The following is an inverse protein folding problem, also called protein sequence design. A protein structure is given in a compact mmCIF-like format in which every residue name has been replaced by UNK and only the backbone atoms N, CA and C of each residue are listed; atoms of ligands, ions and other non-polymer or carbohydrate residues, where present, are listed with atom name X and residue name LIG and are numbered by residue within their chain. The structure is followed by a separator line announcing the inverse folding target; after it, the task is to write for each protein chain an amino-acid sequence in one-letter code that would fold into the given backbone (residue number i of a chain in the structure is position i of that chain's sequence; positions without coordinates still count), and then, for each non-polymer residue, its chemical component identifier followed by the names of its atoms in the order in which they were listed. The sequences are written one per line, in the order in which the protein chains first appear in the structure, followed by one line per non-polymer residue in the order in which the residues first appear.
data_IF_112911206745
#
_entry.id   IF_112911206745
#
_cell.length_a   1.000
_cell.length_b   1.000
_cell.length_c   1.000
_cell.angle_alpha   90.00
_cell.angle_beta   90.00
_cell.angle_gamma   90.00
#
_symmetry.space_group_name_H-M   'P 1'
#
loop_
_entity.id
_entity.type
_entity.pdbx_description
1 polymer ?
#
# COMPACT_ATOMS: atom_id res chain seq x y z
N UNK A 1 -8.13 22.62 14.41
CA UNK A 1 -7.45 21.18 14.27
C UNK A 1 -7.49 20.33 14.96
N UNK A 2 -7.61 18.91 14.59
CA UNK A 2 -7.32 17.83 15.42
C UNK A 2 -6.38 18.03 15.99
N UNK A 3 -5.92 17.74 17.41
CA UNK A 3 -4.98 17.44 18.37
C UNK A 3 -3.91 16.75 17.54
N UNK A 4 -2.75 17.51 17.23
CA UNK A 4 -1.61 17.05 16.38
C UNK A 4 -1.21 15.45 16.70
N UNK A 5 -0.92 15.29 18.24
CA UNK A 5 -0.68 14.49 18.83
C UNK A 5 -1.20 13.16 18.76
N UNK A 6 -1.99 13.00 18.70
CA UNK A 6 -3.66 11.92 18.09
C UNK A 6 -3.47 11.34 16.68
N UNK A 7 -2.93 12.87 15.86
CA UNK A 7 -2.97 12.00 14.81
C UNK A 7 -1.55 11.34 14.46
N UNK A 8 -0.45 11.95 14.99
CA UNK A 8 0.97 11.53 15.06
C UNK A 8 0.50 10.03 15.95
N UNK A 9 0.24 10.04 17.04
CA UNK A 9 -0.12 8.71 17.29
C UNK A 9 -0.92 7.89 16.78
N UNK A 10 -1.86 8.12 15.90
CA UNK A 10 -2.77 6.92 15.39
C UNK A 10 -1.56 6.81 13.88
N UNK A 11 -0.63 7.41 13.27
CA UNK A 11 0.36 6.87 12.10
C UNK A 11 0.97 6.10 12.78
N UNK A 12 1.74 6.39 14.04
CA UNK A 12 3.06 5.24 14.31
C UNK A 12 2.12 4.06 14.36
N UNK A 13 0.91 4.04 15.18
CA UNK A 13 0.05 2.64 15.47
C UNK A 13 0.08 1.94 13.97
N UNK A 14 -0.64 2.97 12.75
CA UNK A 14 -0.79 2.05 11.62
C UNK A 14 0.51 1.75 11.25
N UNK A 15 2.12 2.58 11.19
CA UNK A 15 3.24 2.07 10.93
C UNK A 15 3.32 0.87 11.56
N UNK A 16 2.99 0.56 12.93
CA UNK A 16 3.58 -0.91 13.88
C UNK A 16 2.74 -1.54 13.19
N UNK A 17 1.42 -1.28 13.02
CA UNK A 17 0.25 -2.15 12.63
C UNK A 17 1.18 -3.18 11.18
N UNK A 18 1.58 -1.96 10.03
CA UNK A 18 1.73 -2.49 9.14
C UNK A 18 3.32 -3.56 8.85
N UNK A 19 4.35 -2.89 9.74
CA UNK A 19 5.32 -3.09 9.54
C UNK A 19 5.39 -4.63 10.63
N UNK A 20 4.66 -4.81 11.75
CA UNK A 20 4.58 -6.15 12.35
C UNK A 20 3.68 -7.03 11.34
N UNK A 21 3.09 -6.51 10.96
CA UNK A 21 2.01 -7.87 9.54
C UNK A 21 2.93 -8.34 8.38
N UNK A 22 3.79 -7.58 8.16
CA UNK A 22 4.66 -7.95 6.85
C UNK A 22 5.89 -8.46 7.17
N UNK A 23 6.59 -8.17 8.32
CA UNK A 23 7.61 -8.77 9.07
C UNK A 23 6.71 -10.45 9.53
N UNK A 24 5.95 -10.40 9.84
CA UNK A 24 4.88 -11.89 10.41
C UNK A 24 5.00 -12.66 8.59
N UNK A 25 4.60 -11.57 7.49
CA UNK A 25 4.16 -12.43 6.58
C UNK A 25 6.14 -13.04 6.19
N UNK A 26 6.49 -12.29 6.09
CA UNK A 26 8.24 -12.51 5.62
C UNK A 26 8.81 -13.88 5.90
N UNK A 27 8.38 -14.34 7.41
CA UNK A 27 8.45 -15.18 8.41
C UNK A 27 7.72 -16.47 7.57
N UNK A 28 6.44 -16.05 7.03
CA UNK A 28 5.89 -17.38 6.16
C UNK A 28 6.45 -17.72 5.24
N UNK A 29 6.62 -16.90 4.50
CA UNK A 29 6.70 -16.95 3.23
C UNK A 29 8.03 -17.90 3.46
N UNK A 30 8.97 -17.10 4.40
CA UNK A 30 10.24 -17.89 3.82
C UNK A 30 10.49 -19.27 4.80
N UNK A 31 9.60 -19.31 5.76
CA UNK A 31 9.37 -20.59 6.14
C UNK A 31 8.70 -21.71 4.80
N UNK A 32 8.13 -21.55 4.01
CA UNK A 32 7.71 -21.84 3.26
C UNK A 32 8.47 -22.24 1.72
N UNK A 33 9.63 -21.40 1.36
CA UNK A 33 11.22 -21.75 0.89
C UNK A 33 11.61 -22.80 1.14
N UNK A 34 11.74 -23.03 2.78
CA UNK A 34 12.91 -23.89 3.08
C UNK A 34 11.87 -25.38 2.34
N UNK A 35 10.55 -25.28 2.20
CA UNK A 35 10.17 -26.76 1.80
C UNK A 35 9.57 -26.93 0.61
N UNK A 36 9.89 -25.90 -0.26
CA UNK A 36 9.45 -26.23 -1.92
C UNK A 36 10.63 -26.93 -2.76
N UNK A 37 11.04 -27.73 -3.70
CA UNK A 37 11.99 -28.22 -4.22
C UNK A 37 12.00 -27.53 -5.72
N UNK A 38 11.36 -27.04 -5.94
CA UNK A 38 11.51 -25.57 -7.47
C UNK A 38 10.80 -24.49 -7.64
N UNK A 39 11.24 -23.59 -7.98
CA UNK A 39 10.76 -21.61 -8.40
C UNK A 39 10.80 -21.78 -9.39
N UNK A 40 9.28 -21.65 -9.57
CA UNK A 40 9.89 -20.44 -11.19
C UNK A 40 9.81 -19.38 -10.96
N UNK A 41 11.31 -19.12 -11.90
CA UNK A 41 11.99 -17.48 -11.69
C UNK A 41 10.62 -16.48 -12.66
N UNK A 42 10.62 -16.07 -11.53
CA UNK A 42 9.70 -15.10 -13.29
C UNK A 42 10.18 -13.76 -12.75
N UNK A 43 10.12 -12.72 -14.24
CA UNK A 43 10.95 -11.88 -14.57
C UNK A 43 9.87 -10.26 -13.67
N UNK A 44 11.35 -9.92 -12.90
CA UNK A 44 10.44 -8.71 -11.97
C UNK A 44 10.33 -7.96 -12.65
N UNK A 45 9.20 -6.99 -13.04
CA UNK A 45 8.87 -5.97 -13.47
C UNK A 45 10.48 -4.59 -12.94
N UNK A 46 10.78 -4.45 -13.87
CA UNK A 46 11.70 -3.16 -13.83
C UNK A 46 12.03 -2.22 -14.46
N UNK A 47 12.50 -1.06 -14.47
CA UNK A 47 12.49 0.57 -15.26
C UNK A 47 11.67 1.07 -13.99
N UNK A 48 12.14 2.70 -14.86
CA UNK A 48 11.96 3.88 -14.26
C UNK A 48 10.67 3.56 -13.44
N UNK A 49 9.50 3.66 -13.93
CA UNK A 49 8.22 3.69 -13.19
C UNK A 49 8.23 2.67 -12.32
N UNK A 50 9.03 1.35 -11.91
CA UNK A 50 9.18 0.83 -10.54
C UNK A 50 9.80 1.13 -9.56
N UNK A 51 11.18 1.49 -10.06
CA UNK A 51 11.97 2.40 -9.02
C UNK A 51 10.65 3.48 -8.33
N UNK A 52 10.17 4.65 -9.20
CA UNK A 52 9.36 5.66 -8.44
C UNK A 52 8.38 5.08 -7.44
N UNK A 53 7.31 3.74 -7.70
CA UNK A 53 7.00 2.85 -7.03
C UNK A 53 7.61 3.03 -5.98
N UNK A 54 8.65 2.03 -5.92
CA UNK A 54 9.39 1.94 -4.59
C UNK A 54 10.05 3.29 -3.66
N UNK A 55 10.45 3.68 -4.42
CA UNK A 55 10.93 5.22 -4.17
C UNK A 55 9.45 6.06 -3.26
N UNK A 56 8.59 6.12 -4.17
CA UNK A 56 7.21 6.92 -3.38
C UNK A 56 7.28 6.33 -2.29
N UNK A 57 6.69 4.87 -2.04
CA UNK A 57 6.42 4.43 -0.64
C UNK A 57 7.67 4.43 0.34
N UNK A 58 8.89 4.13 -0.15
CA UNK A 58 9.73 4.61 0.66
C UNK A 58 9.87 6.13 2.01
N UNK A 59 9.41 7.08 0.56
CA UNK A 59 8.53 8.50 0.94
C UNK A 59 8.04 8.52 1.90
N UNK A 60 6.70 7.84 1.54
CA UNK A 60 5.71 7.90 2.64
C UNK A 60 5.98 7.67 4.12
N UNK A 61 6.57 6.34 4.03
CA UNK A 61 6.79 5.84 5.30
C UNK A 61 8.02 6.82 5.83
N UNK A 62 9.12 8.01 5.55
CA UNK A 62 9.85 8.53 6.07
C UNK A 62 8.80 10.19 6.71
N UNK A 63 8.19 9.98 5.49
CA UNK A 63 6.96 11.66 5.80
C UNK A 63 5.97 11.22 6.83
N UNK A 64 5.77 9.77 7.21
CA UNK A 64 4.71 9.53 8.17
C UNK A 64 5.43 9.35 9.53
N UNK A 65 6.84 8.98 9.71
CA UNK A 65 7.83 9.16 10.71
C UNK A 65 8.12 10.66 10.89
N UNK A 66 8.51 11.08 9.89
CA UNK A 66 9.21 12.43 9.82
C UNK A 66 8.13 13.66 11.04
N UNK A 67 6.61 13.51 10.27
CA UNK A 67 5.59 14.52 10.98
C UNK A 67 5.45 14.12 12.63
N UNK A 68 5.22 12.28 12.89
CA UNK A 68 5.00 11.95 13.78
C UNK A 68 6.50 12.33 14.69
N UNK A 69 7.90 12.77 14.28
CA UNK A 69 9.14 13.09 15.57
C UNK A 69 8.50 14.72 15.40
N UNK A 70 8.26 15.04 14.24
CA UNK A 70 7.96 16.70 14.50
C UNK A 70 6.71 17.29 15.88
N UNK A 71 5.66 16.56 15.21
CA UNK A 71 4.71 16.60 16.36
C UNK A 71 5.15 16.61 17.87
N UNK A 72 5.57 15.59 17.82
CA UNK A 72 6.08 14.82 19.57
C UNK A 72 7.42 16.09 20.12
N UNK A 73 8.23 16.20 19.30
CA UNK A 73 9.62 17.56 19.12
C UNK A 73 8.70 18.85 19.11
N UNK A 74 7.88 19.10 19.13
CA UNK A 74 6.85 20.13 18.84
C UNK A 74 7.41 21.25 17.97
N UNK A 75 8.72 20.95 17.22
CA UNK A 75 9.35 21.32 16.27
C UNK A 75 8.16 21.78 14.73
N UNK A 76 7.07 20.70 14.78
CA UNK A 76 6.60 21.13 13.78
C UNK A 76 5.56 23.22 13.99
N UNK A 77 6.01 23.64 14.93
CA UNK A 77 5.35 24.56 15.90
C UNK A 77 6.13 25.67 15.46
N UNK A 78 7.59 25.13 15.47
CA UNK A 78 8.80 26.34 15.54
C UNK A 78 9.33 26.36 13.65
N UNK A 79 9.28 25.56 13.05
CA UNK A 79 9.35 25.70 11.26
C UNK A 79 7.99 26.29 10.86
N UNK A 80 7.87 27.47 11.00
CA UNK A 80 6.19 27.65 10.12
C UNK A 80 7.00 28.24 8.52
N UNK A 81 5.59 27.16 7.67
CA UNK A 81 6.06 27.24 6.20
C UNK A 81 7.26 26.31 6.23
N UNK A 82 7.43 25.18 7.02
CA UNK A 82 8.05 23.89 6.47
C UNK A 82 7.22 23.08 6.19
N UNK A 83 7.37 22.18 4.81
CA UNK A 83 8.44 22.61 4.25
C UNK A 83 6.74 23.18 2.97
N UNK A 84 6.56 24.07 2.20
CA UNK A 84 5.93 24.74 1.36
C UNK A 84 4.38 24.63 2.28
N UNK A 85 3.75 24.45 3.13
CA UNK A 85 2.57 24.20 3.86
C UNK A 85 1.50 24.83 3.03
N UNK A 86 0.96 24.04 2.24
CA UNK A 86 -0.69 24.56 1.92
C UNK A 86 -1.81 25.08 3.00
N UNK A 87 -1.73 25.81 3.27
CA UNK A 87 -2.94 26.28 3.86
C UNK A 87 -4.17 26.57 3.14
N UNK A 88 -5.48 25.98 3.83
CA UNK A 88 -7.15 26.11 3.43
C UNK A 88 -7.95 26.74 4.59
N UNK A 89 -8.82 27.04 4.24
CA UNK A 89 -9.81 27.55 5.53
C UNK A 89 -10.44 26.31 5.93
N UNK A 90 -10.36 24.90 5.08
CA UNK A 90 -11.34 23.86 5.24
C UNK A 90 -10.27 22.86 5.74
N UNK A 91 -8.68 22.88 6.57
CA UNK A 91 -8.13 21.94 7.06
C UNK A 91 -8.55 21.24 7.73
N UNK A 92 -9.64 21.14 9.02
CA UNK A 92 -10.30 20.48 9.37
C UNK A 92 -10.49 19.45 8.76
N UNK A 93 -11.62 19.75 7.75
CA UNK A 93 -12.11 18.65 6.82
C UNK A 93 -11.06 18.00 6.21
N UNK A 94 -9.98 18.41 5.42
CA UNK A 94 -9.09 17.76 4.87
C UNK A 94 -8.57 16.97 6.05
N UNK A 95 -8.21 17.12 6.65
CA UNK A 95 -7.34 16.23 8.58
C UNK A 95 -8.40 15.03 8.53
N UNK A 96 -10.06 15.45 8.88
CA UNK A 96 -10.72 14.40 8.93
C UNK A 96 -10.83 13.03 7.27
N UNK A 97 -10.72 13.78 6.30
CA UNK A 97 -10.48 12.94 4.88
C UNK A 97 -9.72 12.23 5.37
N UNK A 98 -8.36 12.67 5.95
CA UNK A 98 -7.18 12.29 5.72
C UNK A 98 -6.80 11.07 6.57
N UNK A 99 -7.60 11.04 7.99
CA UNK A 99 -7.75 10.45 8.57
C UNK A 99 -8.34 8.60 8.34
N UNK A 100 -9.86 9.12 7.20
CA UNK A 100 -10.41 7.70 7.09
C UNK A 100 -10.14 7.24 5.48
N UNK A 101 -8.94 8.09 4.98
CA UNK A 101 -8.14 7.70 3.71
C UNK A 101 -7.41 6.78 4.42
N UNK A 102 -6.80 7.20 5.19
CA UNK A 102 -5.10 6.76 5.69
C UNK A 102 -6.25 5.35 6.54
N UNK A 103 -7.06 5.30 7.31
CA UNK A 103 -7.51 4.42 8.27
C UNK A 103 -7.97 3.37 7.22
N UNK A 104 -8.94 3.72 6.13
CA UNK A 104 -9.18 2.54 5.59
C UNK A 104 -8.10 2.16 4.75
N UNK A 105 -7.03 2.72 3.67
CA UNK A 105 -5.75 2.22 3.34
C UNK A 105 -4.93 1.62 4.33
N UNK A 106 -4.58 1.48 5.42
CA UNK A 106 -3.67 0.39 6.44
C UNK A 106 -4.58 -1.13 6.40
N UNK A 107 -6.35 -0.99 6.96
CA UNK A 107 -6.90 -1.85 7.14
C UNK A 107 -7.02 -3.04 5.47
N UNK A 108 -7.13 -2.01 4.48
CA UNK A 108 -7.29 -2.84 3.10
C UNK A 108 -6.02 -3.40 2.71
N UNK A 109 -5.27 -2.90 2.93
CA UNK A 109 -3.33 -3.71 2.97
C UNK A 109 -3.19 -4.70 4.03
N UNK A 110 -3.57 -4.51 5.12
CA UNK A 110 -3.38 -5.31 6.21
C UNK A 110 -4.09 -6.94 5.93
N UNK A 111 -5.74 -6.49 5.64
CA UNK A 111 -6.73 -7.36 5.19
C UNK A 111 -6.11 -7.98 4.10
N UNK A 112 -5.67 -7.50 2.67
CA UNK A 112 -5.02 -8.24 1.97
C UNK A 112 -3.84 -8.91 2.28
N UNK A 113 -3.04 -8.67 2.80
CA UNK A 113 -1.52 -9.61 3.24
C UNK A 113 -2.16 -10.38 4.04
N UNK A 114 -2.74 -10.36 5.05
CA UNK A 114 -3.56 -11.62 5.90
C UNK A 114 -3.98 -12.61 5.07
N UNK A 115 -5.21 -12.29 4.10
CA UNK A 115 -5.87 -12.94 3.33
C UNK A 115 -4.63 -14.09 2.25
N UNK A 116 -3.74 -13.22 1.63
CA UNK A 116 -3.05 -13.66 0.82
C UNK A 116 -1.93 -14.93 1.85
N UNK A 117 -1.63 -14.32 2.77
CA UNK A 117 -0.69 -15.49 4.02
C UNK A 117 0.32 -16.13 2.89
N UNK A 118 0.55 -17.35 3.47
CA UNK A 118 1.71 -17.91 2.43
C UNK A 118 1.60 -18.39 1.00
N UNK A 119 0.37 -17.53 0.44
CA UNK A 119 0.34 -17.31 -1.16
C UNK A 119 0.63 -16.37 -1.87
N UNK A 120 1.68 -15.11 -0.80
CA UNK A 120 1.85 -14.19 -1.38
C UNK A 120 2.65 -14.25 -2.43
N UNK A 121 2.29 -13.85 -3.35
CA UNK A 121 2.81 -14.20 -4.38
C UNK A 121 4.16 -12.17 -4.63
N UNK A 122 5.10 -12.53 -4.56
CA UNK A 122 6.19 -11.34 -5.01
C UNK A 122 6.69 -12.22 -5.78
N UNK A 123 6.82 -11.71 -7.42
CA UNK A 123 7.07 -12.57 -8.50
C UNK A 123 8.08 -13.76 -8.74
N UNK A 124 7.77 -14.68 -7.41
CA UNK A 124 8.49 -15.93 -7.39
C UNK A 124 7.35 -16.77 -6.92
N UNK A 125 6.56 -17.92 -8.49
CA UNK A 125 5.58 -18.76 -7.87
C UNK A 125 5.75 -19.99 -8.02
N UNK A 126 5.62 -20.50 -6.84
CA UNK A 126 6.14 -22.31 -6.31
C UNK A 126 5.14 -23.06 -7.30
N UNK A 127 5.72 -24.10 -7.31
CA UNK A 127 4.63 -24.92 -7.98
C UNK A 127 3.04 -25.32 -7.69
N UNK A 128 3.17 -25.25 -6.54
CA UNK A 128 1.95 -25.62 -5.85
C UNK A 128 1.43 -23.94 -5.29
N UNK A 129 0.98 -22.98 -6.08
CA UNK A 129 0.81 -21.88 -5.70
C UNK A 129 -0.27 -21.88 -6.13
N UNK A 130 -1.73 -21.21 -5.34
CA UNK A 130 -2.98 -20.93 -5.73
C UNK A 130 -3.28 -19.49 -5.63
N UNK A 131 -4.39 -19.19 -6.60
CA UNK A 131 -4.91 -17.94 -6.77
C UNK A 131 -5.40 -17.92 -5.89
N UNK A 132 -5.65 -16.42 -5.48
CA UNK A 132 -6.02 -16.24 -4.10
C UNK A 132 -7.10 -15.05 -4.58
N UNK A 133 -8.74 -15.80 -4.32
CA UNK A 133 -9.86 -14.65 -4.60
C UNK A 133 -10.91 -15.04 -3.51
N UNK A 134 -10.25 -15.25 -1.91
CA UNK A 134 -11.69 -14.81 -1.24
C UNK A 134 -10.33 -13.57 -0.85
N UNK A 135 -11.27 -13.17 0.84
CA UNK A 135 -11.18 -11.61 1.34
C UNK A 135 -11.50 -10.48 0.67
N UNK A 136 -10.73 -9.44 0.64
CA UNK A 136 -10.62 -8.17 -0.19
C UNK A 136 -9.94 -8.66 -1.61
N UNK A 137 -9.93 -10.06 -2.25
CA UNK A 137 -9.57 -10.39 -3.82
C UNK A 137 -11.22 -10.89 -4.35
N UNK A 138 -11.80 -10.94 -3.43
CA UNK A 138 -13.17 -11.22 -3.86
C UNK A 138 -13.68 -10.16 -4.71
N UNK A 139 -13.40 -8.76 -3.90
CA UNK A 139 -13.97 -8.05 -4.26
C UNK A 139 -13.44 -7.23 -5.88
N UNK A 140 -11.42 -7.13 -5.53
CA UNK A 140 -10.89 -6.19 -6.55
C UNK A 140 -9.59 -7.08 -6.70
N UNK A 141 -9.17 -6.90 -7.62
CA UNK A 141 -7.35 -8.01 -8.08
C UNK A 141 -6.08 -7.34 -6.67
N UNK A 142 -6.48 -6.16 -7.00
CA UNK A 142 -5.00 -5.58 -6.43
C UNK A 142 -5.77 -4.35 -5.12
N UNK A 143 -6.23 -5.26 -4.16
CA UNK A 143 -6.84 -4.15 -2.58
C UNK A 143 -5.34 -4.11 -2.16
N UNK A 144 -3.80 -4.06 -1.79
CA UNK A 144 -2.86 -4.05 -1.58
C UNK A 144 -2.44 -2.45 -1.99
N UNK A 145 -2.54 -2.54 -3.03
CA UNK A 145 -2.34 -1.70 -3.96
C UNK A 145 -2.96 -0.21 -3.55
N UNK A 146 -4.44 -0.86 -4.15
CA UNK A 146 -5.47 0.75 -3.93
C UNK A 146 -5.66 1.03 -1.95
N UNK A 147 -4.81 0.07 -1.29
CA UNK A 147 -4.66 0.57 0.12
C UNK A 147 -3.44 1.39 0.08
N UNK A 148 -2.16 1.28 -0.54
CA UNK A 148 -1.06 2.29 -0.67
C UNK A 148 -2.07 3.54 -1.27
N UNK A 149 -2.67 3.60 -2.52
CA UNK A 149 -2.92 4.85 -3.18
C UNK A 149 -3.87 5.75 -1.82
N UNK A 150 -4.69 4.61 -0.85
CA UNK A 150 -5.36 5.28 0.41
C UNK A 150 -4.69 6.39 0.88
N UNK A 151 -3.20 5.38 1.31
CA UNK A 151 -2.26 5.53 2.58
C UNK A 151 -1.61 7.02 1.76
N UNK A 152 -1.45 7.17 0.85
CA UNK A 152 -0.63 8.54 0.04
C UNK A 152 -1.55 9.50 0.10
N UNK A 153 -2.50 9.77 -0.65
CA UNK A 153 -3.53 10.36 -0.80
C UNK A 153 -3.84 10.83 1.28
N UNK A 154 -4.41 9.96 2.24
CA UNK A 154 -4.63 10.12 3.01
C UNK A 154 -3.17 11.10 3.95
N UNK A 155 -2.03 10.87 4.30
CA UNK A 155 -1.31 11.65 4.24
C UNK A 155 -0.69 13.23 4.20
N UNK A 156 -0.72 13.58 2.69
CA UNK A 156 -1.20 14.32 1.94
C UNK A 156 -2.48 15.33 2.52
N UNK A 157 -3.35 14.75 2.92
CA UNK A 157 -4.40 15.27 3.63
C UNK A 157 -4.69 15.45 4.42
N UNK A 158 -3.62 14.67 5.80
CA UNK A 158 -3.60 15.03 6.57
C UNK A 158 -2.47 16.18 7.16
N UNK A 159 -1.82 16.37 6.24
CA UNK A 159 -0.34 17.47 6.33
C UNK A 159 0.17 17.65 4.77
N UNK A 160 -0.80 18.81 4.56
CA UNK A 160 -0.64 18.85 3.02
C UNK A 160 0.65 19.90 2.54
N UNK A 161 1.57 19.41 2.03
CA UNK A 161 2.83 20.12 1.55
C UNK A 161 3.04 19.82 0.73
N UNK A 162 4.15 20.32 -0.14
CA UNK A 162 4.89 19.71 -1.39
C UNK A 162 5.67 18.40 -1.35
N UNK A 163 5.99 18.13 -0.49
CA UNK A 163 6.54 16.19 -0.17
C UNK A 163 5.60 15.57 -0.27
N UNK A 164 5.05 15.75 1.15
CA UNK A 164 3.23 14.86 1.03
C UNK A 164 3.12 14.74 -0.33
N UNK A 165 2.92 15.36 -1.67
CA UNK A 165 2.99 15.00 -2.84
C UNK A 165 3.75 13.84 -3.78
N UNK A 166 4.99 14.00 -3.14
CA UNK A 166 6.12 12.75 -3.35
C UNK A 166 5.53 11.26 -3.63
N UNK A 167 5.19 10.54 -2.68
CA UNK A 167 4.34 9.49 -2.50
C UNK A 167 3.40 8.89 -3.88
N UNK A 168 2.37 10.46 -3.97
CA UNK A 168 1.57 10.35 -5.46
C UNK A 168 2.12 9.67 -6.48
N UNK A 169 3.35 10.53 -6.45
CA UNK A 169 4.02 9.90 -8.05
C UNK A 169 4.58 8.10 -8.15
N UNK A 170 4.38 7.24 -6.99
CA UNK A 170 3.97 6.07 -7.13
C UNK A 170 2.97 5.39 -7.78
N UNK A 171 2.14 6.38 -7.88
CA UNK A 171 0.56 5.45 -8.38
C UNK A 171 0.58 5.11 -9.76
N UNK A 172 1.18 5.78 -10.75
CA UNK A 172 1.94 5.29 -12.18
C UNK A 172 2.25 3.89 -12.28
N UNK A 173 3.50 3.97 -11.09
CA UNK A 173 4.07 2.36 -11.01
C UNK A 173 3.39 1.70 -10.68
N UNK A 174 2.49 1.37 -9.79
CA UNK A 174 1.89 0.37 -9.03
C UNK A 174 0.76 0.05 -10.23
N UNK A 175 0.51 1.40 -11.07
CA UNK A 175 -0.78 0.80 -12.11
C UNK A 175 -0.15 0.08 -13.04
N UNK A 176 1.15 -0.11 -13.70
CA UNK A 176 1.80 -0.65 -14.44
C UNK A 176 2.29 -1.75 -13.76
N UNK A 177 2.36 -1.82 -12.85
CA UNK A 177 3.03 -3.27 -12.00
C UNK A 177 1.59 -4.33 -12.02
N UNK A 178 0.28 -3.70 -11.79
CA UNK A 178 -0.73 -4.50 -12.12
C UNK A 178 -0.69 -5.13 -13.18
N UNK A 179 -0.64 -4.67 -14.55
CA UNK A 179 -0.46 -5.26 -15.80
C UNK A 179 0.26 -6.34 -15.95
N UNK A 180 1.76 -6.38 -15.19
CA UNK A 180 2.73 -7.16 -15.53
C UNK A 180 2.08 -8.43 -14.74
N UNK A 181 1.45 -7.97 -13.72
CA UNK A 181 1.19 -9.20 -12.31
C UNK A 181 -0.13 -10.41 -13.14
N UNK A 182 -1.14 -9.42 -13.80
CA UNK A 182 -2.00 -9.98 -14.11
C UNK A 182 -1.53 -10.83 -15.50
N UNK A 183 -0.61 -10.08 -16.35
CA UNK A 183 0.06 -11.55 -17.18
C UNK A 183 0.47 -12.80 -17.13
N UNK A 184 1.09 -12.65 -15.40
CA UNK A 184 1.79 -12.95 -15.10
C UNK A 184 0.71 -14.59 -14.59
N UNK A 185 -0.27 -14.13 -13.55
CA UNK A 185 -1.66 -14.75 -13.38
C UNK A 185 -2.25 -15.56 -14.15
N UNK A 186 -2.55 -14.68 -15.25
CA UNK A 186 -3.01 -15.29 -16.69
C UNK A 186 -2.10 -16.19 -17.31
N UNK A 187 -0.62 -16.24 -17.31
CA UNK A 187 0.04 -17.32 -18.15
C UNK A 187 0.09 -18.72 -16.82
N UNK A 188 0.05 -18.60 -15.62
CA UNK A 188 0.43 -19.48 -14.73
C UNK A 188 -1.35 -20.48 -14.27
N UNK A 189 -2.47 -19.42 -14.53
CA UNK A 189 -3.75 -20.02 -14.01
C UNK A 189 -4.93 -20.07 -14.87
N UNK A 190 -4.22 -19.74 -16.02
CA UNK A 190 -5.31 -20.06 -17.60
C UNK A 190 -6.21 -19.38 -17.74
N UNK A 191 -7.59 -20.27 -17.88
CA UNK A 191 -8.92 -20.00 -17.79
C UNK A 191 -9.17 -19.93 -16.41
N UNK A 192 -8.87 -20.42 -15.21
CA UNK A 192 -9.26 -19.91 -13.73
C UNK A 192 -9.12 -18.16 -13.59
N UNK A 193 -7.87 -18.12 -14.12
CA UNK A 193 -7.90 -16.62 -13.74
C UNK A 193 -8.81 -15.61 -14.66
N UNK A 194 -8.70 -15.95 -15.82
CA UNK A 194 -9.90 -15.13 -16.39
C UNK A 194 -11.57 -14.95 -16.50
N UNK A 195 -11.80 -16.25 -15.64
CA UNK A 195 -13.00 -16.15 -14.93
C UNK A 195 -13.38 -15.46 -14.15
N UNK A 196 -11.60 -15.07 -12.87
CA UNK A 196 -11.71 -14.44 -11.63
C UNK A 196 -11.62 -13.05 -12.41
N UNK A 197 -10.93 -12.98 -13.65
CA UNK A 197 -10.82 -11.14 -14.22
C UNK A 197 -11.87 -10.79 -14.56
N UNK A 198 -12.75 -11.64 -15.23
CA UNK A 198 -14.04 -11.45 -15.52
C UNK A 198 -15.20 -10.60 -14.12
N UNK A 199 -15.02 -11.50 -13.20
CA UNK A 199 -15.95 -11.30 -11.61
C UNK A 199 -15.41 -10.00 -11.24
N UNK A 200 -14.32 -9.77 -11.14
CA UNK A 200 -13.84 -8.85 -10.52
C UNK A 200 -13.18 -7.44 -10.82
N UNK A 201 -13.09 -6.49 -10.21
CA UNK A 201 -12.23 -5.18 -10.79
C UNK A 201 -10.90 -5.02 -10.13
N UNK A 202 -10.04 -4.50 -11.27
CA UNK A 202 -8.38 -4.14 -10.76
C UNK A 202 -8.52 -3.60 -9.18
N UNK A 203 -8.71 -2.35 -9.36
CA UNK A 203 -9.03 -1.65 -8.17
C UNK A 203 -10.52 -1.24 -7.53
N UNK A 204 -11.37 -1.16 -8.24
CA UNK A 204 -12.67 -0.82 -8.11
C UNK A 204 -13.37 -1.87 -8.41
N UNK A 205 -14.45 -2.79 -7.10
CA UNK A 205 -15.68 -3.75 -7.29
C UNK A 205 -16.08 -3.57 -8.67
N UNK A 206 -16.48 -4.75 -9.49
CA UNK A 206 -17.45 -4.81 -10.89
C UNK A 206 -18.82 -4.68 -10.08
N UNK A 207 -19.69 -3.56 -10.68
CA UNK A 207 -21.36 -3.99 -10.01
C UNK A 207 -21.78 -4.99 -11.23
N UNK A 208 -22.39 -5.53 -11.17
CA UNK A 208 -23.14 -6.69 -12.08
C UNK A 208 -24.65 -6.03 -12.02
#
# INVERSE_FOLDING_TARGET
MLTENIVAAFLLVCLGCFFSVNLHNITLVHKRRGDAKSYAEVERPSGFTMNLAAIGTLVYFLEALLYSFLVFTDLIFVLPGFPFDFQFSFMVYMQVLGLILTSVGYFLFIWSVVARGRHAVSWEMPENQRLVTWGPYHYVRHPSYLGYFLMFFGLFFIWPNLFTLFPLLAIPGYFRATFEEEKLLAKRFGDEYLQYQNKTGRFFPKFR
#
